data_IF_686011070108
#
_entry.id   IF_686011070108
#
_cell.length_a   1.000
_cell.length_b   1.000
_cell.length_c   1.000
_cell.angle_alpha   90.00
_cell.angle_beta   90.00
_cell.angle_gamma   90.00
#
_symmetry.space_group_name_H-M   'P 1'
#
loop_
_entity.id
_entity.type
_entity.pdbx_description
1 polymer ?
#
# COMPACT_ATOMS: atom_id res chain seq x y z
N UNK A 1 12.03 -15.24 1.68
CA UNK A 1 10.59 -14.58 1.03
C UNK A 1 10.16 -13.99 1.50
N UNK A 2 9.57 -12.75 1.55
CA UNK A 2 9.60 -11.55 1.93
C UNK A 2 8.62 -11.03 3.17
N UNK A 3 10.04 -10.29 4.48
CA UNK A 3 9.25 -10.34 5.38
C UNK A 3 8.78 -8.76 5.26
N UNK A 4 7.71 -8.40 5.97
CA UNK A 4 6.88 -7.40 6.00
C UNK A 4 7.49 -6.64 7.44
N UNK A 5 6.93 -5.42 7.28
CA UNK A 5 7.27 -4.34 8.67
C UNK A 5 8.00 -5.19 9.66
N UNK A 6 9.23 -4.87 10.19
CA UNK A 6 10.63 -4.72 9.85
C UNK A 6 11.65 -5.96 9.80
N UNK A 7 12.85 -5.97 10.76
CA UNK A 7 13.43 -5.21 11.68
C UNK A 7 15.30 -5.57 11.32
N UNK A 8 15.81 -4.56 11.91
CA UNK A 8 17.47 -3.93 11.39
C UNK A 8 18.28 -5.31 11.27
N UNK A 9 19.40 -4.99 10.25
CA UNK A 9 19.97 -5.84 9.47
C UNK A 9 21.07 -6.68 10.90
N UNK A 10 21.50 -8.16 10.66
CA UNK A 10 21.64 -9.11 10.85
C UNK A 10 22.23 -10.13 10.05
N UNK A 11 23.70 -10.62 10.22
CA UNK A 11 24.21 -11.58 8.91
C UNK A 11 24.10 -13.00 9.46
N UNK A 12 23.05 -13.95 8.48
CA UNK A 12 22.69 -14.62 9.18
C UNK A 12 23.94 -16.37 8.27
N UNK A 13 23.75 -16.99 9.46
CA UNK A 13 24.52 -18.84 9.02
C UNK A 13 23.71 -19.11 7.94
N UNK A 14 24.33 -20.47 7.00
CA UNK A 14 24.00 -21.18 5.95
C UNK A 14 22.47 -21.81 6.34
N UNK A 15 22.11 -22.25 7.57
CA UNK A 15 21.09 -22.98 7.86
C UNK A 15 20.02 -22.19 8.46
N UNK A 16 20.63 -20.95 9.13
CA UNK A 16 19.07 -19.84 9.29
C UNK A 16 18.96 -19.23 7.95
N UNK A 17 17.46 -19.11 7.31
CA UNK A 17 16.57 -18.29 6.72
C UNK A 17 16.99 -17.49 6.64
N UNK A 18 18.03 -16.81 5.51
CA UNK A 18 18.51 -15.28 5.15
C UNK A 18 17.10 -14.33 5.06
N UNK A 19 16.84 -13.54 6.36
CA UNK A 19 16.13 -12.59 5.59
C UNK A 19 16.58 -12.21 4.44
N UNK A 20 15.69 -12.40 3.48
CA UNK A 20 16.70 -12.25 2.25
C UNK A 20 16.36 -10.76 1.22
N UNK A 21 17.21 -10.76 1.80
CA UNK A 21 17.55 -8.86 2.17
C UNK A 21 17.40 -8.25 1.16
N UNK A 22 16.01 -7.56 0.43
CA UNK A 22 15.16 -7.45 -0.63
C UNK A 22 15.53 -5.90 -1.01
N UNK A 23 16.61 -5.79 -0.52
CA UNK A 23 17.37 -4.33 -0.70
C UNK A 23 17.50 -3.98 -2.00
N UNK A 24 16.73 -3.10 -2.72
CA UNK A 24 16.02 -2.67 -4.47
C UNK A 24 17.48 -2.04 -4.46
N UNK A 25 17.63 -2.05 -5.74
CA UNK A 25 18.35 -1.07 -6.18
C UNK A 25 17.88 -0.27 -7.72
N UNK A 26 18.36 0.87 -7.92
CA UNK A 26 17.83 1.83 -8.59
C UNK A 26 17.13 1.12 -10.09
N UNK A 27 18.01 0.15 -10.38
CA UNK A 27 18.10 -0.77 -11.77
C UNK A 27 16.95 -1.81 -11.65
N UNK A 28 15.78 -1.66 -10.24
CA UNK A 28 14.65 -2.53 -10.00
C UNK A 28 13.70 -1.58 -10.47
N UNK A 29 14.04 -0.58 -10.80
CA UNK A 29 13.00 0.43 -11.34
C UNK A 29 12.72 1.09 -12.62
N UNK A 30 12.40 1.63 -13.44
CA UNK A 30 12.50 2.57 -14.39
C UNK A 30 12.76 3.79 -14.25
N UNK A 31 13.13 4.90 -15.04
CA UNK A 31 13.91 6.19 -14.37
C UNK A 31 12.61 7.19 -14.35
N UNK A 32 11.50 6.78 -14.58
CA UNK A 32 10.05 7.45 -14.56
C UNK A 32 8.87 6.39 -14.40
N UNK A 33 8.55 6.30 -12.95
CA UNK A 33 7.44 5.50 -12.74
C UNK A 33 6.11 6.60 -13.00
N UNK A 34 4.99 5.86 -13.75
CA UNK A 34 3.59 6.25 -14.16
C UNK A 34 2.59 5.90 -13.28
N UNK A 35 2.03 6.94 -12.13
CA UNK A 35 0.89 6.23 -11.44
C UNK A 35 -0.39 7.40 -11.74
N UNK A 36 -1.48 6.34 -12.05
CA UNK A 36 -3.15 7.00 -12.43
C UNK A 36 -3.48 6.67 -11.09
N UNK A 37 -4.13 7.83 -10.26
CA UNK A 37 -4.93 8.09 -8.90
C UNK A 37 -6.38 7.80 -9.65
N UNK A 38 -7.24 6.88 -9.53
CA UNK A 38 -9.01 6.94 -9.50
C UNK A 38 -9.02 6.17 -8.38
N UNK A 39 -10.57 4.76 -8.59
CA UNK A 39 -10.68 4.16 -7.57
C UNK A 39 -9.93 3.27 -7.08
N UNK A 40 -8.71 2.88 -7.60
CA UNK A 40 -6.99 2.55 -7.06
C UNK A 40 -6.03 3.49 -7.44
N UNK A 41 -4.95 3.06 -7.23
CA UNK A 41 -3.14 3.41 -7.45
C UNK A 41 -2.89 2.55 -8.83
N UNK A 42 -3.16 2.75 -9.93
CA UNK A 42 -2.59 2.01 -10.98
C UNK A 42 -0.96 2.14 -11.85
N UNK A 43 -0.27 1.36 -11.35
CA UNK A 43 1.25 1.47 -11.82
C UNK A 43 1.59 1.14 -12.64
N UNK A 44 2.14 1.48 -13.82
CA UNK A 44 2.48 0.92 -14.81
C UNK A 44 3.23 -0.24 -14.53
N UNK A 45 3.68 -1.20 -14.92
CA UNK A 45 4.69 -2.14 -14.77
C UNK A 45 6.01 -2.29 -15.78
N UNK A 46 5.75 -1.19 -16.62
CA UNK A 46 6.75 -1.14 -17.42
C UNK A 46 8.60 -0.80 -16.74
N UNK A 47 9.27 -1.78 -17.16
CA UNK A 47 10.55 -1.41 -16.64
C UNK A 47 11.20 -1.35 -15.27
N UNK A 48 9.84 -1.89 -14.87
CA UNK A 48 10.39 -2.65 -13.15
C UNK A 48 10.57 -4.12 -13.26
N UNK A 49 11.78 -4.31 -12.46
CA UNK A 49 11.66 -5.66 -12.31
C UNK A 49 10.84 -6.61 -11.09
N UNK A 50 10.84 -8.10 -11.60
CA UNK A 50 9.44 -8.72 -10.44
C UNK A 50 10.08 -8.71 -9.30
N UNK A 51 11.28 -8.36 -8.56
CA UNK A 51 10.95 -7.90 -7.33
C UNK A 51 10.51 -6.89 -6.78
N UNK A 52 11.00 -5.50 -7.53
CA UNK A 52 9.98 -4.23 -7.28
C UNK A 52 8.76 -4.48 -6.69
N UNK A 53 8.06 -5.01 -8.18
CA UNK A 53 6.44 -5.45 -8.35
C UNK A 53 5.98 -6.35 -7.28
N UNK A 54 7.01 -7.25 -6.93
CA UNK A 54 6.12 -8.06 -5.59
C UNK A 54 6.76 -7.21 -4.37
N UNK A 55 7.72 -6.20 -4.13
CA UNK A 55 7.28 -5.55 -3.02
C UNK A 55 6.20 -4.36 -2.71
N UNK A 56 5.94 -3.61 -4.48
CA UNK A 56 5.18 -2.78 -4.07
C UNK A 56 3.55 -3.57 -3.84
N UNK A 57 3.60 -5.05 -4.76
CA UNK A 57 2.35 -5.66 -4.60
C UNK A 57 2.33 -6.11 -2.64
N UNK A 58 3.73 -5.95 -1.73
CA UNK A 58 3.28 -6.22 -0.46
C UNK A 58 2.98 -4.80 0.29
N UNK A 59 2.93 -3.84 -0.20
CA UNK A 59 2.26 -2.66 -0.02
C UNK A 59 1.03 -2.94 0.70
N UNK A 60 0.09 -3.09 -0.50
CA UNK A 60 -1.21 -4.05 -0.03
C UNK A 60 -1.53 -5.34 0.54
N UNK A 61 -0.29 -5.91 1.31
CA UNK A 61 -0.95 -7.23 1.82
C UNK A 61 -0.19 -7.52 3.14
N UNK A 62 -1.26 -8.57 4.22
CA UNK A 62 -1.13 -8.17 5.41
C UNK A 62 -1.34 -9.23 5.83
N UNK A 63 -0.95 -10.14 7.27
CA UNK A 63 -1.15 -11.23 8.10
C UNK A 63 -3.17 -11.05 8.09
N UNK A 64 -3.38 -12.29 7.76
CA UNK A 64 -5.43 -12.95 8.17
C UNK A 64 -5.20 -12.83 9.45
N UNK A 65 -5.93 -12.08 10.56
CA UNK A 65 -5.96 -12.21 11.39
C UNK A 65 -6.58 -13.63 12.02
N UNK A 66 -7.73 -14.24 11.08
CA UNK A 66 -8.53 -15.38 11.11
C UNK A 66 -7.84 -16.58 10.93
N UNK A 67 -6.76 -16.75 9.90
CA UNK A 67 -5.85 -17.81 9.93
C UNK A 67 -4.65 -18.10 11.47
N UNK A 68 -4.57 -16.87 11.42
CA UNK A 68 -4.12 -17.41 13.07
C UNK A 68 -4.79 -17.37 14.55
N UNK A 69 -6.00 -16.55 14.62
CA UNK A 69 -6.79 -17.22 15.44
C UNK A 69 -7.42 -18.37 15.55
N UNK A 70 -7.70 -19.14 14.56
CA UNK A 70 -8.36 -20.41 14.04
C UNK A 70 -6.89 -21.78 14.33
N UNK A 71 -5.72 -20.92 13.88
CA UNK A 71 -4.24 -22.37 13.97
C UNK A 71 -4.51 -21.78 15.60
N UNK A 72 -4.36 -20.62 16.07
CA UNK A 72 -4.16 -20.98 17.89
C UNK A 72 -5.57 -21.79 18.44
N UNK A 73 -6.52 -21.69 18.00
CA UNK A 73 -7.62 -22.81 18.46
C UNK A 73 -7.35 -23.96 17.94
N UNK A 74 -6.46 -24.45 17.25
CA UNK A 74 -6.40 -25.72 16.44
C UNK A 74 -7.11 -26.13 15.59
N UNK A 75 -7.95 -25.41 15.47
CA UNK A 75 -8.97 -25.43 14.11
C UNK A 75 -9.03 -25.36 12.26
N UNK A 76 -9.56 -25.79 11.43
CA UNK A 76 -8.90 -25.95 10.33
C UNK A 76 -8.98 -24.35 9.61
N UNK A 77 -7.80 -24.71 9.16
CA UNK A 77 -7.01 -23.30 8.34
C UNK A 77 -7.13 -23.28 6.75
N UNK A 78 -7.36 -24.60 6.19
CA UNK A 78 -7.65 -25.12 4.80
C UNK A 78 -8.02 -23.82 3.98
N UNK A 79 -9.12 -23.11 4.28
CA UNK A 79 -9.72 -22.53 3.58
C UNK A 79 -9.54 -20.53 4.06
N UNK A 80 -8.42 -20.70 4.96
CA UNK A 80 -7.78 -19.08 4.91
C UNK A 80 -7.02 -18.65 4.87
N UNK A 81 -6.25 -18.09 3.75
CA UNK A 81 -5.40 -17.54 3.44
C UNK A 81 -4.28 -17.07 4.44
N UNK A 82 -3.21 -17.16 4.68
CA UNK A 82 -2.16 -16.96 6.05
C UNK A 82 -2.10 -15.39 5.70
N UNK A 83 -1.88 -14.81 4.40
CA UNK A 83 -1.62 -13.59 3.79
C UNK A 83 -3.08 -13.20 3.19
N UNK A 84 -3.16 -11.52 3.54
CA UNK A 84 -4.77 -11.26 2.36
C UNK A 84 -3.67 -10.33 1.76
N UNK A 85 -4.19 -10.49 0.36
CA UNK A 85 -3.12 -9.25 -0.73
C UNK A 85 -4.58 -8.26 -1.50
N UNK A 86 -4.64 -7.27 -1.08
CA UNK A 86 -6.04 -6.43 -1.73
C UNK A 86 -4.90 -5.18 -2.74
N UNK A 87 -4.20 -6.21 -3.29
CA UNK A 87 -3.64 -5.35 -4.83
C UNK A 87 -4.28 -6.64 -5.93
N UNK A 88 -4.42 -5.92 -7.00
CA UNK A 88 -5.08 -6.32 -7.94
C UNK A 88 -3.91 -6.54 -9.46
N UNK A 89 -4.21 -7.34 -9.81
CA UNK A 89 -2.83 -7.06 -11.15
C UNK A 89 -3.76 -7.30 -12.55
N UNK A 90 -3.47 -6.24 -13.28
CA UNK A 90 -3.73 -6.27 -14.82
C UNK A 90 -2.33 -6.54 -15.82
N UNK A 91 -2.75 -6.97 -17.34
CA UNK A 91 -1.82 -6.91 -18.13
C UNK A 91 -0.77 -5.93 -18.02
N UNK A 92 -0.85 -4.87 -18.24
CA UNK A 92 0.56 -3.77 -17.88
C UNK A 92 0.20 -2.66 -16.67
N UNK A 93 -0.40 -3.13 -15.36
CA UNK A 93 -0.68 -2.48 -14.21
C UNK A 93 -0.79 -3.06 -13.35
N UNK A 94 0.16 -2.50 -12.05
CA UNK A 94 -0.08 -3.08 -10.99
C UNK A 94 -1.06 -2.08 -9.94
N UNK A 95 -1.83 -2.53 -9.27
CA UNK A 95 -3.21 -1.92 -8.62
C UNK A 95 -3.30 -2.24 -7.32
N UNK A 96 -3.08 -0.46 -6.91
CA UNK A 96 -2.85 -1.18 -4.93
C UNK A 96 -4.51 0.19 -4.67
N UNK A 97 -4.49 -0.40 -3.19
CA UNK A 97 -5.69 1.02 -2.78
C UNK A 97 -5.72 1.86 -2.22
N UNK A 98 -6.23 3.21 -2.62
CA UNK A 98 -5.70 4.50 -2.32
C UNK A 98 -4.86 4.77 -1.12
N UNK A 99 -5.63 4.17 -0.01
CA UNK A 99 -4.63 4.04 0.95
C UNK A 99 -3.03 3.77 1.39
N UNK A 100 -2.81 3.08 0.30
CA UNK A 100 -1.43 2.80 0.32
C UNK A 100 -0.32 3.60 -0.96
N UNK A 101 -0.87 4.91 -0.77
CA UNK A 101 -0.27 6.25 -1.46
C UNK A 101 0.59 6.63 -0.97
N UNK A 102 0.76 6.66 0.58
CA UNK A 102 1.63 6.89 0.75
C UNK A 102 3.14 6.39 1.26
N UNK A 103 2.79 5.04 1.30
CA UNK A 103 3.71 3.79 1.41
C UNK A 103 4.59 3.80 0.08
N UNK A 104 3.68 3.96 -1.31
CA UNK A 104 4.17 4.19 -2.43
C UNK A 104 5.38 5.01 -2.55
N UNK A 105 4.77 6.25 -2.28
CA UNK A 105 5.63 7.48 -2.10
C UNK A 105 6.53 7.53 -1.54
N UNK A 106 6.91 6.87 -0.31
CA UNK A 106 7.91 6.46 0.58
C UNK A 106 8.89 5.49 -0.09
N UNK A 107 8.08 4.36 -0.62
CA UNK A 107 8.83 3.37 -1.41
C UNK A 107 9.88 4.19 -2.77
N UNK A 108 9.47 4.78 -3.45
CA UNK A 108 9.65 5.14 -4.41
C UNK A 108 11.04 6.52 -3.94
N UNK A 109 10.44 7.30 -3.58
CA UNK A 109 11.22 8.20 -2.88
C UNK A 109 12.79 7.84 -2.67
N UNK A 110 12.27 6.74 -1.67
CA UNK A 110 13.66 6.08 -0.94
C UNK A 110 14.72 5.39 -1.96
N UNK A 111 14.35 5.18 -3.10
CA UNK A 111 14.78 4.68 -4.13
C UNK A 111 15.53 5.90 -5.41
N UNK A 112 14.67 6.98 -4.84
CA UNK A 112 15.00 8.55 -6.21
C UNK A 112 14.87 8.04 -7.37
N UNK A 113 13.13 7.58 -7.41
CA UNK A 113 12.59 7.21 -8.85
C UNK A 113 11.97 8.58 -8.67
N UNK A 114 11.83 9.16 -10.36
CA UNK A 114 10.99 9.88 -10.52
C UNK A 114 9.29 9.08 -10.82
N UNK A 115 8.13 10.47 -10.29
CA UNK A 115 6.90 9.58 -10.46
C UNK A 115 6.00 10.66 -10.80
N UNK A 116 5.51 10.14 -12.37
CA UNK A 116 4.43 11.05 -12.61
C UNK A 116 2.97 10.59 -12.35
N UNK A 117 2.97 11.27 -11.56
CA UNK A 117 0.92 10.79 -11.22
C UNK A 117 0.32 11.69 -12.15
N UNK A 118 -1.18 11.04 -12.69
CA UNK A 118 -1.99 11.41 -12.90
C UNK A 118 -3.29 10.94 -12.53
N UNK A 119 -4.03 12.26 -11.74
CA UNK A 119 -5.41 11.98 -11.07
C UNK A 119 -6.16 11.91 -11.83
N UNK A 120 -7.34 11.28 -11.94
CA UNK A 120 -8.49 10.89 -12.43
C UNK A 120 -9.86 10.08 -11.67
N UNK A 121 -9.51 10.36 -10.07
CA UNK A 121 -10.26 10.62 -9.05
C UNK A 121 -11.93 11.38 -9.47
N UNK A 122 -12.57 11.67 -9.02
CA UNK A 122 -13.80 12.49 -9.52
C UNK A 122 -14.36 13.21 -8.01
N UNK A 123 -14.06 14.22 -8.60
CA UNK A 123 -14.14 15.67 -7.43
C UNK A 123 -15.90 15.78 -7.04
N UNK A 124 -16.52 15.40 -6.78
CA UNK A 124 -17.54 14.92 -6.94
C UNK A 124 -18.48 16.10 -7.74
N UNK A 125 -20.27 16.93 -7.34
CA UNK A 125 -20.30 17.85 -7.87
C UNK A 125 -20.47 18.89 -6.28
N UNK A 126 -19.57 20.21 -6.40
CA UNK A 126 -20.03 21.37 -5.70
C UNK A 126 -21.75 21.41 -5.55
N UNK A 127 -22.23 21.08 -4.22
CA UNK A 127 -23.47 21.94 -3.72
C UNK A 127 -23.17 23.62 -3.08
N UNK A 128 -24.30 24.28 -2.95
CA UNK A 128 -24.32 25.24 -2.38
C UNK A 128 -25.43 25.37 -1.26
N UNK A 129 -24.93 25.14 -0.02
CA UNK A 129 -25.40 24.90 1.21
C UNK A 129 -24.48 25.52 2.33
N UNK A 130 -25.28 25.70 3.64
CA UNK A 130 -24.33 26.26 4.70
C UNK A 130 -25.50 25.19 5.80
N UNK A 131 -24.24 25.09 7.26
CA UNK A 131 -24.38 24.31 7.70
C UNK A 131 -25.36 24.85 9.37
N UNK A 132 -26.80 24.86 8.91
CA UNK A 132 -27.58 25.18 10.01
C UNK A 132 -27.69 24.78 11.58
N UNK A 133 -26.53 24.30 11.83
CA UNK A 133 -25.97 23.61 13.01
C UNK A 133 -25.11 24.05 13.96
N UNK A 134 -25.05 23.36 14.93
CA UNK A 134 -23.78 23.90 16.01
C UNK A 134 -22.99 22.44 15.86
N UNK A 135 -21.53 22.57 15.78
CA UNK A 135 -20.96 21.45 16.24
C UNK A 135 -20.60 20.94 17.63
N UNK A 136 -20.65 19.93 18.24
CA UNK A 136 -19.71 19.53 19.54
C UNK A 136 -18.31 19.92 19.30
N UNK A 137 -17.83 20.12 20.20
CA UNK A 137 -15.95 19.97 20.47
C UNK A 137 -15.58 18.99 19.80
N UNK A 138 -15.95 17.46 20.04
CA UNK A 138 -15.31 16.33 19.72
C UNK A 138 -15.92 16.40 17.85
N UNK A 139 -16.65 16.90 17.22
CA UNK A 139 -16.77 16.86 16.18
C UNK A 139 -15.83 17.94 15.34
N UNK A 140 -15.15 19.43 16.19
CA UNK A 140 -14.43 20.21 15.60
C UNK A 140 -13.34 19.41 15.45
N UNK A 141 -12.97 18.98 16.30
CA UNK A 141 -11.62 18.42 16.21
C UNK A 141 -11.67 17.00 14.62
N UNK A 142 -12.49 16.51 15.20
CA UNK A 142 -12.65 15.53 13.88
C UNK A 142 -12.93 16.17 12.65
N UNK A 143 -13.78 17.29 12.06
CA UNK A 143 -14.03 17.70 11.08
C UNK A 143 -12.68 18.57 10.23
N UNK A 144 -11.69 19.03 11.70
CA UNK A 144 -10.87 20.02 11.09
C UNK A 144 -9.61 19.04 10.84
N UNK A 145 -9.51 17.57 11.09
CA UNK A 145 -8.41 16.86 11.01
C UNK A 145 -8.96 15.98 9.51
N UNK A 146 -10.61 15.65 9.57
CA UNK A 146 -10.71 15.11 7.66
C UNK A 146 -10.64 16.12 6.82
N UNK A 147 -10.64 17.35 6.68
CA UNK A 147 -10.77 18.46 6.01
C UNK A 147 -9.33 18.51 5.23
N UNK A 148 -8.34 17.71 5.84
CA UNK A 148 -6.55 17.62 5.98
C UNK A 148 -6.34 16.91 4.79
N UNK A 149 -7.39 15.64 4.35
CA UNK A 149 -7.40 14.51 3.41
C UNK A 149 -8.44 14.13 2.91
N UNK A 150 -8.08 14.08 1.48
CA UNK A 150 -8.83 13.80 0.00
C UNK A 150 -9.77 12.35 0.08
N UNK A 151 -9.14 11.34 0.52
CA UNK A 151 -9.65 10.11 1.28
C UNK A 151 -9.95 9.96 2.49
N UNK A 152 -10.08 10.68 3.23
CA UNK A 152 -10.66 10.46 5.08
C UNK A 152 -9.50 9.93 5.67
N UNK A 153 -9.47 9.17 7.10
CA UNK A 153 -8.51 8.50 7.59
C UNK A 153 -7.57 7.58 6.96
#
# INVERSE_FOLDING_TARGET
>A
MGDLRQDEDEECKPWERSKTNYKLSKSDFPDTVYVTKANMLYISKNGFSHKALNIIKRLAAFRNPDFYKAQAMRLPTFDKPRIISLSDEKPEYLCLPRGCELDLINLLNTHKVDVKWVDKSYSGKRIDVEFNGQLRDEQEDAVDSMIQYDNGI
#
